data_IF_312148938112
#
_entry.id   IF_312148938112
#
_cell.length_a   1.000
_cell.length_b   1.000
_cell.length_c   1.000
_cell.angle_alpha   90.00
_cell.angle_beta   90.00
_cell.angle_gamma   90.00
#
_symmetry.space_group_name_H-M   'P 1'
#
loop_
_entity.id
_entity.type
_entity.pdbx_description
1 polymer ?
#
# COMPACT_ATOMS: atom_id res chain seq x y z
N UNK A 1 -15.93 20.53 -0.32
CA UNK A 1 -14.62 20.23 -0.73
C UNK A 1 -14.69 18.99 -0.34
N UNK A 2 -14.42 17.44 -0.95
CA UNK A 2 -14.47 16.35 -0.30
C UNK A 2 -13.17 16.50 0.45
N UNK A 3 -13.45 16.15 1.21
CA UNK A 3 -12.02 16.17 2.47
C UNK A 3 -10.82 15.16 1.35
N UNK A 4 -9.56 15.66 1.53
CA UNK A 4 -8.45 14.80 0.72
C UNK A 4 -8.35 13.14 1.27
N UNK A 5 -8.52 12.99 2.36
CA UNK A 5 -8.76 11.81 3.22
C UNK A 5 -9.90 11.11 2.75
N UNK A 6 -10.79 11.42 1.87
CA UNK A 6 -11.69 10.33 1.86
C UNK A 6 -11.20 9.42 0.22
N UNK A 7 -10.26 10.10 -0.28
CA UNK A 7 -9.77 9.82 -1.70
C UNK A 7 -9.35 7.96 -1.21
N UNK A 8 -9.81 7.38 -2.16
CA UNK A 8 -9.08 5.79 -2.08
C UNK A 8 -7.78 5.40 -2.28
N UNK A 9 -7.08 5.97 -3.56
CA UNK A 9 -5.13 6.28 -3.18
C UNK A 9 -4.93 6.94 -1.90
N UNK A 10 -5.44 7.68 -1.36
CA UNK A 10 -5.12 8.48 -0.12
C UNK A 10 -4.75 7.48 1.15
N UNK A 11 -5.93 6.92 1.09
CA UNK A 11 -6.02 5.37 2.06
C UNK A 11 -5.42 4.20 1.73
N UNK A 12 -5.10 4.22 0.78
CA UNK A 12 -4.22 3.33 0.68
C UNK A 12 -2.41 3.21 0.67
N UNK A 13 -1.92 4.43 0.08
CA UNK A 13 -0.91 5.17 0.47
C UNK A 13 -0.75 4.85 2.23
N UNK A 14 -1.01 5.16 2.98
CA UNK A 14 -1.21 5.57 3.95
C UNK A 14 -1.69 3.94 4.42
N UNK A 15 -2.27 3.35 4.21
CA UNK A 15 -1.91 1.82 4.44
C UNK A 15 -0.85 1.53 4.33
N UNK A 16 -0.21 1.27 3.02
CA UNK A 16 1.13 0.36 2.84
C UNK A 16 2.07 1.80 3.63
N UNK A 17 2.01 2.74 3.83
CA UNK A 17 3.38 3.23 4.44
C UNK A 17 3.03 3.13 5.84
N UNK A 18 2.02 2.91 6.82
CA UNK A 18 1.70 2.43 8.31
C UNK A 18 2.85 1.29 8.62
N UNK A 19 3.20 0.59 7.07
CA UNK A 19 3.54 -0.73 7.74
C UNK A 19 5.12 -0.57 8.40
N UNK A 20 5.11 -1.61 9.71
CA UNK A 20 6.28 -1.22 10.07
C UNK A 20 7.66 -2.46 9.47
N UNK A 21 7.25 -3.12 8.89
CA UNK A 21 8.40 -3.94 7.98
C UNK A 21 7.78 -4.74 7.02
N UNK A 22 8.42 -5.81 6.17
CA UNK A 22 7.98 -6.20 5.37
C UNK A 22 6.88 -6.71 5.29
N UNK A 23 6.13 -6.67 3.80
CA UNK A 23 4.76 -7.02 3.82
C UNK A 23 4.86 -7.86 2.63
N UNK A 24 3.34 -8.61 2.83
CA UNK A 24 3.49 -9.37 1.34
C UNK A 24 2.03 -8.44 0.72
N UNK A 25 1.40 -9.06 -0.59
CA UNK A 25 0.17 -8.32 -1.41
C UNK A 25 -1.02 -8.64 -0.59
N UNK A 26 -1.22 -10.24 -0.14
CA UNK A 26 -2.12 -10.54 0.67
C UNK A 26 -2.06 -10.40 1.81
N UNK A 27 -1.19 -9.96 2.22
CA UNK A 27 -1.41 -8.75 3.54
C UNK A 27 -2.43 -7.79 3.71
N UNK A 28 -1.59 -6.94 2.86
CA UNK A 28 -2.07 -5.54 1.94
C UNK A 28 -4.03 -5.34 1.58
N UNK A 29 -3.98 -6.94 1.36
CA UNK A 29 -5.70 -7.66 0.40
C UNK A 29 -6.35 -7.39 1.65
N UNK A 30 -6.01 -7.80 2.71
CA UNK A 30 -6.92 -8.65 4.22
C UNK A 30 -7.16 -7.70 4.67
N UNK A 31 -5.77 -6.04 5.13
CA UNK A 31 -6.23 -4.99 5.48
C UNK A 31 -6.92 -4.12 4.61
N UNK A 32 -6.91 -4.17 3.44
CA UNK A 32 -8.12 -3.32 3.07
C UNK A 32 -9.29 -4.01 3.24
N UNK A 33 -9.78 -4.87 3.19
CA UNK A 33 -11.21 -6.15 3.13
C UNK A 33 -11.32 -5.43 5.38
N UNK A 34 -10.63 -5.21 5.99
CA UNK A 34 -11.04 -5.12 6.84
C UNK A 34 -11.60 -3.17 7.04
N UNK A 35 -10.77 -2.60 6.44
CA UNK A 35 -11.35 -1.08 6.30
C UNK A 35 -12.05 -0.97 5.53
N UNK A 36 -12.94 -1.96 4.54
CA UNK A 36 -14.06 -2.18 3.90
C UNK A 36 -13.52 -1.46 2.48
N UNK A 37 -12.39 -1.09 2.40
CA UNK A 37 -11.74 -0.78 0.96
C UNK A 37 -12.22 -1.37 -0.19
N UNK A 38 -11.65 -1.59 -1.55
CA UNK A 38 -11.77 -2.12 -2.59
C UNK A 38 -10.34 -3.13 -2.75
N UNK A 39 -11.06 -4.18 -2.49
CA UNK A 39 -9.76 -5.26 -2.71
C UNK A 39 -9.73 -6.11 -3.86
N UNK A 40 -9.47 -5.37 -5.02
CA UNK A 40 -8.89 -5.52 -6.17
C UNK A 40 -7.50 -5.90 -6.70
N UNK A 41 -7.29 -6.92 -6.72
CA UNK A 41 -5.68 -7.40 -6.66
C UNK A 41 -4.40 -6.93 -7.67
N UNK A 42 -5.40 -6.94 -8.92
CA UNK A 42 -4.42 -6.07 -9.96
C UNK A 42 -4.44 -4.82 -9.62
N UNK A 43 -5.64 -3.65 -9.24
CA UNK A 43 -5.51 -2.22 -8.47
C UNK A 43 -4.27 -2.08 -7.67
N UNK A 44 -4.11 -2.80 -6.32
CA UNK A 44 -3.65 -2.98 -5.62
C UNK A 44 -1.84 -3.41 -5.96
N UNK A 45 -1.96 -4.24 -7.20
CA UNK A 45 -0.25 -4.15 -7.87
C UNK A 45 0.29 -3.71 -8.40
N UNK A 46 -0.89 -2.88 -9.31
CA UNK A 46 -0.50 -1.31 -10.07
C UNK A 46 -0.70 -0.21 -9.04
N UNK A 47 -0.92 -0.42 -7.91
CA UNK A 47 -0.39 0.61 -7.26
C UNK A 47 0.42 0.93 -6.14
N UNK A 48 0.86 -0.67 -5.99
CA UNK A 48 2.37 -0.74 -5.28
C UNK A 48 3.41 -0.46 -5.98
N UNK A 49 3.41 -1.04 -7.72
CA UNK A 49 3.88 -0.79 -8.22
C UNK A 49 4.30 0.83 -8.54
N UNK A 50 3.16 1.82 -8.80
CA UNK A 50 3.34 2.92 -8.85
C UNK A 50 4.02 3.61 -7.65
N UNK A 51 4.02 3.11 -6.17
CA UNK A 51 4.46 3.71 -5.09
C UNK A 51 6.10 3.29 -4.97
N UNK A 52 6.46 2.27 -5.95
CA UNK A 52 7.92 1.80 -5.76
C UNK A 52 8.22 2.34 -6.97
N UNK A 53 7.52 2.91 -8.17
CA UNK A 53 8.44 3.66 -9.11
C UNK A 53 8.72 5.29 -8.54
N UNK A 54 7.80 5.44 -7.33
CA UNK A 54 7.85 7.23 -6.71
C UNK A 54 9.04 6.66 -5.98
N UNK A 55 9.87 5.57 -5.86
CA UNK A 55 10.99 5.56 -4.64
C UNK A 55 10.36 5.24 -2.87
N UNK A 56 8.70 4.87 -2.64
CA UNK A 56 8.49 5.23 -1.86
C UNK A 56 8.39 3.28 -1.08
N UNK A 57 7.95 2.88 -1.92
CA UNK A 57 8.10 0.81 -1.62
C UNK A 57 9.37 0.16 -2.44
N UNK A 58 9.97 -1.04 -1.67
CA UNK A 58 11.05 -1.75 -2.34
C UNK A 58 10.16 -3.12 -2.42
N UNK A 59 10.51 -3.45 -3.86
CA UNK A 59 9.93 -4.99 -4.00
C UNK A 59 11.39 -6.16 -3.95
N UNK A 60 10.75 -7.16 -3.20
CA UNK A 60 12.03 -8.12 -2.45
C UNK A 60 11.39 -9.77 -3.00
N UNK A 61 11.64 -10.11 -4.20
CA UNK A 61 10.27 -10.71 -4.85
C UNK A 61 9.32 -10.93 -4.18
N UNK A 62 8.55 -11.79 -3.17
CA UNK A 62 6.94 -12.05 -2.99
C UNK A 62 6.76 -10.89 -1.49
N UNK A 63 7.75 -10.11 -0.94
CA UNK A 63 7.56 -8.96 -0.25
C UNK A 63 7.65 -7.55 -1.06
N UNK A 64 7.49 -6.52 -0.20
CA UNK A 64 7.71 -5.36 -0.04
C UNK A 64 7.86 -4.85 1.37
N UNK A 65 8.69 -3.36 0.92
CA UNK A 65 9.11 -2.82 2.27
C UNK A 65 8.80 -1.33 2.20
N UNK A 66 8.83 -0.53 3.14
CA UNK A 66 8.60 0.76 2.75
C UNK A 66 9.95 1.48 2.67
N UNK A 67 10.27 2.29 1.93
CA UNK A 67 11.92 2.74 1.86
C UNK A 67 12.36 3.62 3.15
N UNK A 68 11.34 3.98 3.66
CA UNK A 68 11.73 5.08 4.46
C UNK A 68 11.90 4.72 6.04
N UNK A 69 11.94 2.86 5.96
CA UNK A 69 11.87 2.19 7.44
C UNK A 69 12.73 2.11 8.25
N UNK A 70 13.83 2.04 7.73
CA UNK A 70 15.13 2.01 8.07
C UNK A 70 15.77 3.00 8.81
N UNK A 71 15.26 3.79 9.83
CA UNK A 71 15.86 4.95 10.55
C UNK A 71 15.53 4.26 12.09
#
# INVERSE_FOLDING_TARGET
MPLVTDNPTYKFTNLVLSKKGPFTLREISSDLKEKGLENNEKLIKESLRRLRDDGLVIEHGPFFSVAFGDY
#
